data_IF_233126223990
#
_entry.id   IF_233126223990
#
_cell.length_a   1.000
_cell.length_b   1.000
_cell.length_c   1.000
_cell.angle_alpha   90.00
_cell.angle_beta   90.00
_cell.angle_gamma   90.00
#
_symmetry.space_group_name_H-M   'P 1'
#
loop_
_entity.id
_entity.type
_entity.pdbx_description
1 polymer ?
#
# COMPACT_ATOMS: atom_id res chain seq x y z
N UNK A 1 -5.84 0.40 12.46
CA UNK A 1 -4.66 0.93 12.00
C UNK A 1 -4.45 2.72 12.57
N UNK A 2 -3.33 3.05 12.79
CA UNK A 2 -3.36 4.57 12.38
C UNK A 2 -3.42 4.78 11.33
N UNK A 3 -4.57 6.32 11.79
CA UNK A 3 -4.89 6.87 9.93
C UNK A 3 -4.39 8.27 10.49
N UNK A 4 -3.93 8.96 11.16
CA UNK A 4 -3.12 10.09 11.33
C UNK A 4 -2.60 10.74 12.95
N UNK A 5 -2.23 11.60 12.94
CA UNK A 5 -1.82 11.85 13.99
C UNK A 5 -2.51 14.03 14.30
N UNK A 6 -2.92 13.24 15.27
CA UNK A 6 -3.61 15.33 16.07
C UNK A 6 -3.29 15.86 16.88
N UNK A 7 -3.07 16.87 17.01
CA UNK A 7 -2.85 17.44 18.44
C UNK A 7 -3.65 18.69 18.95
N UNK A 8 -3.89 18.27 20.24
CA UNK A 8 -4.75 19.10 21.58
C UNK A 8 -3.99 20.32 21.97
N UNK A 9 -3.77 21.21 21.49
CA UNK A 9 -3.05 22.27 22.30
C UNK A 9 -4.08 23.21 23.49
N UNK A 10 -3.67 22.99 24.68
CA UNK A 10 -4.06 23.84 25.91
C UNK A 10 -3.30 24.49 26.74
N UNK A 11 -3.35 25.94 27.17
CA UNK A 11 -1.99 26.79 27.90
C UNK A 11 -1.53 25.77 28.74
N UNK A 12 0.26 25.95 27.82
CA UNK A 12 1.32 25.83 28.09
C UNK A 12 1.36 24.17 27.87
N UNK A 13 1.01 23.34 27.33
CA UNK A 13 0.93 22.07 26.97
C UNK A 13 -0.01 21.73 25.53
N UNK A 14 1.08 21.13 24.70
CA UNK A 14 0.33 20.48 23.37
C UNK A 14 0.39 18.91 23.44
N UNK A 15 -0.43 17.90 23.56
CA UNK A 15 -0.51 16.62 23.43
C UNK A 15 -0.93 16.32 21.94
N UNK A 16 -0.51 15.40 21.69
CA UNK A 16 0.03 14.97 20.19
C UNK A 16 -0.44 13.11 20.44
N UNK A 17 -1.57 13.25 19.83
CA UNK A 17 -2.27 11.58 19.33
C UNK A 17 -2.53 11.21 18.29
N UNK A 18 -2.39 9.68 18.29
CA UNK A 18 -2.98 9.15 17.01
C UNK A 18 -4.18 8.46 17.23
N UNK A 19 -4.44 8.83 15.99
CA UNK A 19 -6.78 8.51 15.90
C UNK A 19 -6.11 7.06 15.17
N UNK A 20 -6.36 6.29 15.84
CA UNK A 20 -6.21 4.87 15.35
C UNK A 20 -7.68 4.14 15.11
N UNK A 21 -8.00 3.85 13.98
CA UNK A 21 -9.17 3.45 13.13
C UNK A 21 -9.63 2.08 13.46
N UNK A 22 -10.36 1.85 13.98
CA UNK A 22 -11.14 0.40 14.64
C UNK A 22 -12.10 0.16 14.50
N UNK A 23 -13.04 -1.25 14.93
CA UNK A 23 -14.76 -0.58 15.04
C UNK A 23 -15.20 0.32 16.05
N UNK A 24 -13.97 0.77 16.69
CA UNK A 24 -14.00 1.95 17.88
C UNK A 24 -13.35 2.84 17.48
N UNK A 25 -13.43 4.24 17.28
CA UNK A 25 -12.46 5.08 16.69
C UNK A 25 -11.26 5.38 18.15
N UNK A 26 -10.35 5.33 18.30
CA UNK A 26 -9.27 5.53 20.01
C UNK A 26 -8.49 6.79 19.38
N UNK A 27 -8.22 7.64 20.29
CA UNK A 27 -6.78 8.71 20.64
C UNK A 27 -6.08 7.70 21.24
N UNK A 28 -4.86 7.58 20.65
CA UNK A 28 -3.89 7.15 21.44
C UNK A 28 -2.64 7.95 22.14
N UNK A 29 -2.42 8.07 22.95
CA UNK A 29 -1.22 9.07 23.14
C UNK A 29 0.23 8.89 22.66
N UNK A 30 0.15 10.05 21.73
CA UNK A 30 2.03 9.66 21.50
C UNK A 30 3.16 10.68 21.89
N UNK A 31 2.89 11.74 22.24
CA UNK A 31 3.68 12.53 22.90
C UNK A 31 3.09 14.01 23.39
N UNK A 32 3.78 14.88 24.22
CA UNK A 32 3.44 16.03 24.80
C UNK A 32 4.67 16.95 24.75
N UNK A 33 4.06 17.93 24.15
CA UNK A 33 5.56 19.37 24.17
C UNK A 33 4.88 20.24 25.04
N UNK A 34 5.90 21.03 25.75
CA UNK A 34 5.75 21.85 26.90
C UNK A 34 6.08 23.22 26.59
N UNK A 35 5.49 23.93 27.42
CA UNK A 35 5.30 25.77 27.00
C UNK A 35 6.41 26.17 26.35
N UNK A 36 7.43 25.64 26.26
CA UNK A 36 8.67 25.93 25.79
C UNK A 36 8.59 25.86 24.00
N UNK A 37 8.02 24.75 23.68
CA UNK A 37 7.74 24.20 22.11
C UNK A 37 6.74 23.95 21.28
N UNK A 38 5.77 24.59 21.66
CA UNK A 38 4.87 24.75 21.41
C UNK A 38 4.20 25.24 20.24
N UNK A 39 5.29 25.83 19.97
CA UNK A 39 5.19 26.42 18.53
C UNK A 39 5.54 25.65 17.49
N UNK A 40 6.32 23.92 17.95
CA UNK A 40 6.79 23.21 17.20
C UNK A 40 5.79 21.47 16.89
N UNK A 41 4.25 22.43 17.46
CA UNK A 41 3.39 21.42 17.72
C UNK A 41 2.95 21.38 16.27
N UNK A 42 2.17 21.86 15.37
CA UNK A 42 1.87 21.84 13.99
C UNK A 42 2.84 21.02 12.84
N UNK A 43 4.30 21.41 12.80
CA UNK A 43 5.41 21.28 12.35
C UNK A 43 5.49 19.74 12.71
N UNK A 44 5.41 19.18 14.08
CA UNK A 44 5.63 17.72 14.19
C UNK A 44 4.61 17.04 14.08
N UNK A 45 3.22 17.44 13.97
CA UNK A 45 2.16 16.75 13.49
C UNK A 45 2.37 16.57 12.00
N UNK A 46 2.55 17.22 11.46
CA UNK A 46 2.84 17.20 9.86
C UNK A 46 3.87 16.50 9.53
N UNK A 47 5.02 16.38 9.93
CA UNK A 47 6.30 15.44 9.81
C UNK A 47 5.43 13.84 10.20
N UNK A 48 4.85 13.92 11.02
CA UNK A 48 4.62 12.38 11.61
C UNK A 48 3.56 11.72 10.66
N UNK A 49 2.25 13.47 10.23
CA UNK A 49 1.70 12.67 9.08
C UNK A 49 2.34 12.46 7.61
N UNK A 50 3.50 12.68 7.34
CA UNK A 50 3.85 12.15 5.96
C UNK A 50 4.58 11.42 6.13
N UNK A 51 5.39 10.55 7.27
CA UNK A 51 5.81 9.86 7.57
C UNK A 51 4.78 8.73 7.64
N UNK A 52 3.84 8.69 7.56
CA UNK A 52 2.44 8.08 7.91
C UNK A 52 1.89 7.72 6.11
N UNK A 53 1.97 8.54 5.93
CA UNK A 53 1.57 8.86 4.02
C UNK A 53 2.75 8.49 3.24
N UNK A 54 4.09 8.89 3.20
CA UNK A 54 5.15 8.53 2.44
C UNK A 54 6.66 7.80 2.68
N UNK A 55 6.35 8.12 4.27
CA UNK A 55 7.56 7.57 4.68
C UNK A 55 8.24 8.25 4.70
N UNK A 56 8.38 9.41 4.68
CA UNK A 56 9.82 10.34 4.37
C UNK A 56 10.31 10.47 5.49
N UNK A 57 11.22 9.96 5.97
CA UNK A 57 12.30 9.45 7.21
C UNK A 57 12.86 10.77 7.27
N UNK A 58 13.29 11.43 6.24
CA UNK A 58 13.99 12.15 6.06
C UNK A 58 13.10 14.07 6.48
N UNK A 59 12.39 14.51 6.69
CA UNK A 59 11.07 15.01 6.55
C UNK A 59 11.13 15.02 8.50
N UNK A 60 10.63 13.55 8.97
CA UNK A 60 10.47 13.39 10.02
C UNK A 60 11.69 13.20 10.91
N UNK A 61 13.04 12.82 10.48
CA UNK A 61 14.29 13.25 11.24
C UNK A 61 14.72 14.38 11.19
N UNK A 62 14.29 15.21 10.03
CA UNK A 62 14.76 16.72 10.47
C UNK A 62 13.71 17.52 11.88
N UNK A 63 12.65 17.21 11.65
CA UNK A 63 11.59 17.30 12.66
C UNK A 63 12.36 17.01 14.36
N UNK A 64 12.28 16.05 14.29
CA UNK A 64 12.75 14.94 15.39
C UNK A 64 14.45 15.82 15.82
N UNK A 65 15.05 16.02 15.43
CA UNK A 65 16.30 16.57 15.37
C UNK A 65 15.77 18.22 16.74
N UNK A 66 14.75 18.62 16.10
CA UNK A 66 14.04 20.08 16.58
C UNK A 66 13.30 19.87 18.00
N UNK A 67 12.51 18.90 18.02
CA UNK A 67 12.11 18.82 19.20
C UNK A 67 12.70 18.20 20.37
N UNK A 68 12.29 18.67 22.19
CA UNK A 68 13.22 17.85 23.03
C UNK A 68 13.24 16.67 23.20
N UNK A 69 14.30 16.15 23.55
CA UNK A 69 14.74 14.69 23.58
C UNK A 69 13.69 13.85 24.11
N UNK A 70 12.89 13.71 24.88
CA UNK A 70 11.75 13.38 25.88
C UNK A 70 10.67 12.73 24.24
N UNK A 71 10.26 13.92 23.51
CA UNK A 71 9.64 14.11 22.63
C UNK A 71 9.75 13.36 21.71
N UNK A 72 11.43 13.17 20.91
CA UNK A 72 11.76 12.47 20.43
C UNK A 72 11.85 10.94 20.72
N UNK A 73 11.99 10.79 21.60
CA UNK A 73 12.31 9.93 22.28
C UNK A 73 10.27 8.93 22.01
N UNK A 74 9.75 9.31 22.52
CA UNK A 74 8.31 9.14 22.73
C UNK A 74 7.90 9.12 21.03
N UNK A 75 7.91 9.68 19.72
CA UNK A 75 7.73 9.44 19.26
C UNK A 75 8.08 8.18 18.18
N UNK A 76 9.27 8.40 18.38
CA UNK A 76 9.92 7.33 17.76
C UNK A 76 9.93 5.90 18.35
N UNK A 77 9.40 5.58 19.51
CA UNK A 77 9.28 4.91 19.93
C UNK A 77 7.30 4.35 20.01
N UNK A 78 7.17 5.39 19.39
CA UNK A 78 5.37 5.00 18.95
C UNK A 78 5.09 4.32 17.77
N UNK A 79 6.19 5.28 16.87
CA UNK A 79 6.59 4.78 15.76
C UNK A 79 7.40 3.01 15.57
N UNK A 80 8.48 3.17 16.15
CA UNK A 80 8.68 1.43 16.24
C UNK A 80 7.39 0.62 16.44
N UNK A 81 6.54 0.82 17.49
CA UNK A 81 5.37 -0.54 18.31
C UNK A 81 4.40 -0.20 17.86
N UNK A 82 3.60 0.80 16.67
CA UNK A 82 2.80 1.05 16.37
C UNK A 82 2.56 0.90 14.66
N UNK A 83 3.43 2.05 13.91
CA UNK A 83 3.78 2.06 12.79
C UNK A 83 5.02 0.96 12.50
N UNK A 84 5.12 0.34 12.46
CA UNK A 84 6.29 -0.41 12.15
C UNK A 84 5.91 -1.23 10.79
N UNK A 85 7.08 -1.40 10.09
CA UNK A 85 6.44 -2.15 8.56
C UNK A 85 5.49 -3.56 8.52
N UNK A 86 4.59 -3.58 8.24
CA UNK A 86 4.22 -5.24 8.33
C UNK A 86 4.97 -5.93 7.01
N UNK A 87 5.38 -6.68 7.23
CA UNK A 87 6.14 -7.67 6.45
C UNK A 87 4.84 -8.05 5.43
N UNK A 88 4.89 -7.68 3.99
CA UNK A 88 3.61 -8.16 3.21
C UNK A 88 2.58 -7.06 3.58
N UNK A 89 2.89 -5.64 4.20
CA UNK A 89 2.23 -4.16 3.44
C UNK A 89 2.75 -4.17 2.25
N UNK A 90 2.33 -3.01 1.76
CA UNK A 90 2.63 -2.25 0.52
C UNK A 90 3.71 -1.14 0.70
N UNK A 91 5.24 -1.95 0.32
CA UNK A 91 6.07 -1.09 0.76
C UNK A 91 6.05 -0.17 2.40
N UNK A 92 7.44 0.27 2.16
CA UNK A 92 7.79 1.75 3.09
C UNK A 92 7.02 2.91 2.49
N UNK A 93 6.06 2.82 1.87
CA UNK A 93 5.28 3.89 1.13
C UNK A 93 3.53 3.94 1.53
N UNK A 94 3.25 4.37 2.86
CA UNK A 94 2.26 4.90 2.68
C UNK A 94 1.01 3.90 3.61
N UNK A 95 -0.29 3.99 4.42
CA UNK A 95 -0.80 3.47 5.00
C UNK A 95 -2.34 3.03 3.92
N UNK A 96 -2.31 2.16 3.31
CA UNK A 96 -3.03 1.63 2.48
C UNK A 96 -3.88 0.04 3.33
N UNK A 97 -5.31 0.75 3.44
CA UNK A 97 -6.28 0.13 3.85
C UNK A 97 -7.23 -0.66 2.71
N UNK A 98 -7.73 -1.68 3.41
CA UNK A 98 -8.04 -3.08 2.78
C UNK A 98 -9.70 -2.38 2.87
N UNK A 99 -10.17 -1.85 1.23
CA UNK A 99 -11.37 -1.44 1.08
C UNK A 99 -12.47 -2.79 1.00
N UNK A 100 -11.95 -4.09 0.18
CA UNK A 100 -12.41 -5.01 0.22
C UNK A 100 -11.47 -6.39 0.76
N UNK A 101 -11.73 -7.13 1.40
CA UNK A 101 -10.80 -8.14 1.94
C UNK A 101 -10.64 -9.74 0.77
N UNK A 102 -11.81 -9.84 0.06
CA UNK A 102 -11.33 -10.69 -1.43
C UNK A 102 -12.63 -10.80 -1.82
N UNK A 103 -12.43 -10.93 -2.73
CA UNK A 103 -13.45 -10.80 -4.04
C UNK A 103 -12.56 -12.18 -5.06
N UNK A 104 -14.17 -13.65 -5.26
CA UNK A 104 -13.27 -14.55 -5.99
C UNK A 104 -14.29 -14.25 -6.98
N UNK A 105 -13.41 -14.96 -8.08
CA UNK A 105 -13.63 -15.04 -9.42
C UNK A 105 -13.54 -16.82 -9.94
N UNK A 106 -13.86 -17.57 -10.40
CA UNK A 106 -13.52 -18.76 -10.80
C UNK A 106 -12.99 -18.85 -12.37
N UNK A 107 -12.95 -17.56 -13.07
CA UNK A 107 -12.57 -17.38 -14.45
C UNK A 107 -11.79 -16.18 -14.65
N UNK A 108 -11.05 -16.28 -15.71
CA UNK A 108 -11.23 -14.85 -16.26
C UNK A 108 -11.89 -15.03 -17.52
N UNK A 109 -12.58 -13.96 -17.01
CA UNK A 109 -14.01 -13.50 -17.99
C UNK A 109 -14.34 -11.88 -18.69
N UNK A 110 -15.36 -11.48 -18.50
CA UNK A 110 -15.57 -9.95 -18.81
C UNK A 110 -16.16 -10.07 -17.83
N UNK A 111 -16.49 -10.26 -16.38
CA UNK A 111 -17.10 -9.73 -15.47
C UNK A 111 -15.29 -9.08 -14.73
N UNK A 112 -14.63 -10.03 -14.30
CA UNK A 112 -13.19 -9.97 -13.70
C UNK A 112 -12.57 -8.71 -14.52
N UNK A 113 -12.83 -8.41 -16.03
CA UNK A 113 -12.27 -7.86 -16.99
C UNK A 113 -13.20 -6.03 -15.88
N UNK A 114 -14.36 -6.27 -16.47
CA UNK A 114 -15.06 -4.99 -16.01
C UNK A 114 -14.71 -4.54 -14.17
N UNK A 115 -14.79 -5.97 -13.19
CA UNK A 115 -14.30 -5.74 -11.80
C UNK A 115 -13.46 -4.44 -11.93
N UNK A 116 -11.84 -5.33 -12.62
CA UNK A 116 -10.83 -4.35 -12.26
C UNK A 116 -11.13 -2.87 -13.21
N UNK A 117 -11.52 -2.97 -14.46
CA UNK A 117 -11.36 -1.49 -15.28
C UNK A 117 -11.92 -0.44 -14.40
N UNK A 118 -13.44 -1.02 -13.51
CA UNK A 118 -14.14 -0.09 -13.08
C UNK A 118 -13.14 0.20 -11.76
N UNK A 119 -12.65 -0.76 -10.98
CA UNK A 119 -11.32 -0.27 -10.00
C UNK A 119 -10.02 0.21 -10.11
N UNK A 120 -9.76 0.19 -11.48
CA UNK A 120 -8.69 1.04 -11.85
C UNK A 120 -9.35 2.67 -12.09
N UNK A 121 -10.73 2.87 -12.71
CA UNK A 121 -11.04 4.19 -13.47
C UNK A 121 -11.52 4.79 -12.39
N UNK A 122 -11.86 4.38 -10.32
CA UNK A 122 -11.81 5.30 -9.79
C UNK A 122 -11.07 5.26 -8.62
N UNK A 123 -9.32 4.96 -9.01
CA UNK A 123 -8.11 4.74 -8.28
C UNK A 123 -7.97 3.63 -6.90
N UNK A 124 -9.26 2.83 -7.54
CA UNK A 124 -8.10 1.78 -6.24
C UNK A 124 -7.43 0.99 -6.41
N UNK A 125 -6.40 0.74 -5.65
CA UNK A 125 -5.43 -0.22 -5.86
C UNK A 125 -5.69 -1.69 -5.49
N UNK A 126 -4.90 -2.38 -6.50
CA UNK A 126 -5.81 -3.99 -6.67
C UNK A 126 -4.72 -4.77 -6.61
N UNK A 127 -5.21 -6.01 -5.90
CA UNK A 127 -4.46 -6.73 -5.75
C UNK A 127 -4.62 -8.43 -6.27
N UNK A 128 -4.40 -8.94 -7.16
CA UNK A 128 -4.69 -10.02 -7.54
C UNK A 128 -3.90 -11.49 -7.54
N UNK A 129 -4.07 -12.38 -7.15
CA UNK A 129 -3.72 -13.85 -7.41
C UNK A 129 -4.48 -14.89 -8.25
N UNK A 130 -4.06 -16.30 -8.74
CA UNK A 130 -4.21 -17.20 -8.81
C UNK A 130 -4.26 -18.23 -7.73
N UNK A 131 -5.39 -18.90 -7.23
CA UNK A 131 -5.21 -19.68 -6.51
C UNK A 131 -6.19 -21.31 -6.69
N UNK A 132 -5.84 -22.15 -5.81
CA UNK A 132 -6.23 -23.29 -6.42
C UNK A 132 -7.60 -23.92 -5.22
N UNK A 133 -8.50 -24.25 -5.77
CA UNK A 133 -9.83 -24.39 -4.21
C UNK A 133 -9.29 -26.04 -4.33
N UNK A 134 -10.47 -26.26 -3.12
CA UNK A 134 -9.99 -27.83 -2.80
C UNK A 134 -10.84 -29.02 -3.66
N UNK A 135 -11.40 -28.33 -4.66
CA UNK A 135 -11.57 -29.20 -6.07
C UNK A 135 -10.68 -29.79 -6.96
N UNK A 136 -9.22 -28.53 -6.28
CA UNK A 136 -7.69 -28.09 -7.78
C UNK A 136 -8.62 -27.50 -8.83
N UNK A 137 -9.44 -26.95 -8.69
CA UNK A 137 -9.80 -25.65 -9.72
C UNK A 137 -9.08 -24.12 -9.60
N UNK A 138 -8.89 -23.60 -10.54
CA UNK A 138 -7.99 -22.39 -10.40
C UNK A 138 -9.18 -21.32 -10.37
N UNK A 139 -9.01 -20.50 -9.57
CA UNK A 139 -9.46 -19.47 -8.86
C UNK A 139 -8.83 -18.28 -8.98
N UNK A 140 -9.23 -17.00 -8.75
CA UNK A 140 -9.01 -15.45 -8.96
C UNK A 140 -9.12 -14.70 -8.05
N UNK A 141 -8.30 -14.70 -6.82
CA UNK A 141 -8.92 -13.89 -5.70
C UNK A 141 -8.17 -12.52 -5.87
N UNK A 142 -9.49 -11.71 -5.77
CA UNK A 142 -9.23 -10.31 -6.00
C UNK A 142 -9.34 -9.03 -4.36
N UNK A 143 -8.36 -8.37 -4.01
CA UNK A 143 -8.36 -7.82 -2.95
C UNK A 143 -8.22 -6.46 -3.67
N UNK A 144 -9.26 -5.26 -2.90
CA UNK A 144 -9.30 -4.34 -3.38
C UNK A 144 -8.85 -3.32 -2.12
N UNK A 145 -8.11 -1.65 -2.65
CA UNK A 145 -7.00 -1.09 -1.92
C UNK A 145 -8.07 0.27 -1.82
N UNK A 146 -7.43 1.35 -0.78
CA UNK A 146 -8.01 2.44 -0.85
C UNK A 146 -7.12 3.62 -2.00
N UNK A 147 -6.41 2.79 -2.65
CA UNK A 147 -5.43 3.86 -3.09
C UNK A 147 -4.54 2.76 -3.54
N UNK A 148 -3.48 3.15 -5.05
CA UNK A 148 -2.48 2.42 -5.38
C UNK A 148 -1.63 3.28 -4.79
N UNK A 149 -0.46 2.68 -4.69
CA UNK A 149 1.10 3.04 -4.00
C UNK A 149 1.73 3.45 -5.33
N UNK A 150 2.22 5.15 -4.66
CA UNK A 150 2.65 6.05 -5.38
C UNK A 150 4.49 5.52 -5.41
N UNK A 151 4.95 5.40 -6.30
CA UNK A 151 6.70 4.91 -6.41
C UNK A 151 6.68 6.46 -7.43
N UNK A 152 8.35 6.60 -7.32
CA UNK A 152 8.61 7.58 -7.89
C UNK A 152 8.62 6.90 -9.53
N UNK A 153 8.85 7.85 -10.42
CA UNK A 153 8.45 7.46 -12.07
C UNK A 153 9.37 7.10 -12.67
N UNK A 154 11.01 6.90 -12.24
CA UNK A 154 12.10 6.06 -12.35
C UNK A 154 11.95 4.86 -11.62
N UNK A 155 11.25 4.45 -10.87
CA UNK A 155 11.16 3.15 -9.97
C UNK A 155 10.98 1.63 -11.24
N UNK A 156 11.92 0.75 -10.63
CA UNK A 156 11.39 -0.34 -11.58
C UNK A 156 10.44 -0.87 -10.48
N UNK A 157 9.41 -1.45 -11.36
CA UNK A 157 7.81 -1.88 -10.78
C UNK A 157 8.40 -3.29 -9.92
N UNK A 158 7.91 -2.85 -8.78
CA UNK A 158 7.85 -3.83 -7.22
C UNK A 158 7.47 -2.92 -6.01
N UNK A 159 5.99 -3.21 -5.73
CA UNK A 159 5.34 -2.22 -4.72
C UNK A 159 4.54 -3.85 -3.93
N UNK A 160 4.30 -5.00 -4.32
CA UNK A 160 4.16 -6.20 -3.75
C UNK A 160 5.56 -6.93 -3.57
N UNK A 161 5.78 -6.64 -2.45
CA UNK A 161 7.23 -7.57 -1.58
C UNK A 161 7.24 -8.92 -2.73
N UNK A 162 8.37 -9.30 -2.93
CA UNK A 162 8.49 -10.94 -3.84
C UNK A 162 8.73 -11.83 -2.39
N UNK A 163 7.66 -12.99 -2.55
CA UNK A 163 7.95 -13.88 -1.31
C UNK A 163 9.56 -14.68 -1.85
N UNK A 164 10.10 -14.32 -0.63
CA UNK A 164 11.55 -14.83 -0.29
C UNK A 164 11.76 -16.27 -0.59
N UNK A 165 10.84 -17.32 -0.35
CA UNK A 165 10.47 -18.38 -0.87
C UNK A 165 10.37 -18.99 -2.70
N UNK A 166 10.09 -18.07 -3.11
CA UNK A 166 9.53 -18.11 -4.97
C UNK A 166 10.28 -17.85 -5.78
N UNK A 167 11.14 -18.02 -6.41
CA UNK A 167 11.54 -17.56 -7.58
C UNK A 167 10.90 -16.67 -8.75
N UNK A 168 10.89 -15.39 -9.09
CA UNK A 168 10.49 -14.57 -9.87
C UNK A 168 10.58 -15.33 -10.94
N UNK A 169 9.96 -15.45 -11.68
CA UNK A 169 10.32 -15.78 -13.68
C UNK A 169 10.62 -14.53 -14.35
N UNK A 170 8.78 -13.79 -14.70
CA UNK A 170 8.61 -12.54 -15.20
C UNK A 170 8.44 -11.87 -14.40
N UNK A 171 8.24 -10.02 -14.43
CA UNK A 171 7.42 -9.30 -14.43
C UNK A 171 7.28 -8.59 -15.57
N UNK A 172 5.72 -8.76 -15.89
CA UNK A 172 5.36 -7.86 -17.30
C UNK A 172 4.63 -6.44 -16.46
N UNK A 173 4.87 -5.67 -17.42
CA UNK A 173 4.01 -4.46 -16.74
C UNK A 173 3.11 -3.77 -17.83
N UNK A 174 2.11 -2.93 -18.13
CA UNK A 174 1.26 -2.57 -18.72
C UNK A 174 1.88 -1.37 -19.53
N UNK A 175 3.13 -0.71 -19.42
CA UNK A 175 4.14 -0.15 -20.39
C UNK A 175 4.98 -0.68 -21.18
N UNK A 176 4.08 -1.81 -21.39
CA UNK A 176 5.20 -2.98 -22.37
C UNK A 176 2.99 -3.63 -22.65
N UNK A 177 2.84 -2.13 -23.94
CA UNK A 177 1.20 -2.95 -24.39
C UNK A 177 1.87 -4.34 -25.47
N UNK A 178 0.08 -4.69 -25.39
CA UNK A 178 -0.04 -6.01 -26.24
C UNK A 178 -1.29 -5.93 -27.28
N UNK A 179 -0.39 -5.95 -28.31
CA UNK A 179 -1.78 -5.86 -29.62
C UNK A 179 -2.63 -5.07 -29.55
N UNK A 180 -2.82 -3.96 -29.47
CA UNK A 180 -4.12 -3.06 -29.05
C UNK A 180 -5.08 -3.21 -27.92
N UNK A 181 -4.33 -3.94 -26.74
CA UNK A 181 -5.13 -4.25 -25.62
C UNK A 181 -5.01 -3.10 -24.41
N UNK A 182 -5.80 -2.59 -24.15
CA UNK A 182 -6.00 -1.71 -22.87
C UNK A 182 -4.94 -2.36 -21.81
N UNK A 183 -4.68 -1.52 -20.56
CA UNK A 183 -4.34 -2.12 -19.68
C UNK A 183 -4.53 -3.31 -18.55
N UNK A 184 -5.71 -3.10 -18.39
CA UNK A 184 -6.59 -4.24 -17.66
C UNK A 184 -6.45 -5.93 -18.61
N UNK A 185 -7.01 -5.89 -19.83
CA UNK A 185 -6.32 -6.72 -20.68
C UNK A 185 -5.67 -7.29 -21.26
N UNK A 186 -4.17 -6.27 -21.17
CA UNK A 186 -3.05 -7.00 -21.59
C UNK A 186 -2.57 -7.96 -19.82
N UNK A 187 -3.36 -7.21 -18.34
CA UNK A 187 -2.74 -7.73 -17.62
C UNK A 187 -3.27 -9.50 -17.15
N UNK A 188 -4.59 -9.36 -17.36
CA UNK A 188 -5.47 -10.67 -17.81
C UNK A 188 -5.20 -11.63 -18.92
N UNK A 189 -4.47 -11.25 -19.65
CA UNK A 189 -3.91 -11.81 -20.97
C UNK A 189 -2.15 -12.44 -20.37
N UNK A 190 -1.37 -11.88 -19.82
CA UNK A 190 -0.85 -12.27 -19.15
C UNK A 190 -0.87 -13.34 -18.46
N UNK A 191 -1.42 -12.95 -17.36
CA UNK A 191 -2.03 -13.96 -16.18
C UNK A 191 -2.80 -15.21 -16.69
N UNK A 192 -3.26 -15.22 -17.61
CA UNK A 192 -3.86 -15.59 -18.18
C UNK A 192 -3.11 -17.04 -18.72
N UNK A 193 -2.32 -17.01 -19.18
CA UNK A 193 -1.39 -17.54 -20.20
C UNK A 193 -0.27 -18.31 -19.02
N UNK A 194 0.11 -17.65 -18.35
CA UNK A 194 0.82 -18.25 -17.07
C UNK A 194 0.23 -19.17 -15.90
N UNK A 195 -0.94 -18.56 -15.81
CA UNK A 195 -2.30 -19.36 -14.96
C UNK A 195 -2.38 -20.89 -15.92
N UNK A 196 -2.16 -20.64 -17.02
CA UNK A 196 -2.56 -22.08 -17.65
C UNK A 196 -1.38 -22.71 -17.83
N UNK A 197 -0.35 -22.28 -17.67
CA UNK A 197 1.06 -23.47 -17.75
C UNK A 197 1.18 -23.65 -16.07
N UNK A 198 0.14 -23.73 -15.07
CA UNK A 198 0.96 -24.07 -13.84
C UNK A 198 0.95 -23.20 -12.97
N UNK A 199 1.29 -22.13 -13.14
CA UNK A 199 2.28 -21.21 -12.88
C UNK A 199 1.53 -19.94 -11.57
N UNK A 200 2.12 -19.85 -10.22
CA UNK A 200 1.66 -18.73 -9.61
C UNK A 200 1.85 -17.66 -10.44
N UNK A 201 0.90 -16.73 -10.12
CA UNK A 201 0.65 -15.45 -10.65
C UNK A 201 0.21 -14.63 -9.57
N UNK A 202 0.63 -13.08 -9.75
CA UNK A 202 0.39 -11.86 -8.86
C UNK A 202 0.22 -10.79 -9.87
N UNK A 203 -1.27 -10.32 -9.98
CA UNK A 203 -1.67 -9.00 -10.44
C UNK A 203 -1.81 -7.93 -9.63
N UNK A 204 -1.36 -6.65 -9.83
CA UNK A 204 -1.26 -5.58 -8.85
C UNK A 204 -1.17 -4.21 -9.39
N UNK A 205 -1.46 -3.26 -8.34
CA UNK A 205 -1.43 -1.32 -9.27
C UNK A 205 -0.48 -1.26 -8.72
N UNK A 206 0.40 -0.10 -9.81
CA UNK A 206 0.90 0.98 -8.68
C UNK A 206 0.90 2.18 -9.47
N UNK A 207 1.22 3.69 -8.96
CA UNK A 207 0.98 4.88 -9.77
C UNK A 207 2.50 5.47 -9.56
N UNK A 208 2.82 5.67 -10.68
CA UNK A 208 4.15 6.31 -10.96
C UNK A 208 3.85 8.06 -11.03
N UNK A 209 4.75 8.59 -9.87
CA UNK A 209 4.44 10.19 -10.07
C UNK A 209 5.93 10.47 -9.97
N UNK A 210 6.15 11.77 -10.98
CA UNK A 210 7.20 12.30 -10.72
C UNK A 210 7.56 13.21 -9.69
N UNK A 211 6.92 13.77 -8.86
CA UNK A 211 7.14 14.33 -7.55
C UNK A 211 6.88 14.23 -6.40
N UNK A 212 7.43 14.37 -5.24
CA UNK A 212 7.66 13.56 -4.14
C UNK A 212 6.82 14.26 -3.35
N UNK A 213 5.84 15.23 -3.62
CA UNK A 213 4.57 16.18 -3.06
C UNK A 213 3.76 16.34 -4.33
N UNK A 214 2.79 16.00 -4.54
CA UNK A 214 1.26 16.80 -4.90
C UNK A 214 0.63 15.43 -5.13
N UNK A 215 -0.96 14.96 -4.07
CA UNK A 215 -2.12 14.31 -4.63
C UNK A 215 -2.99 14.80 -5.83
N UNK A 216 -2.02 15.78 -6.27
CA UNK A 216 -3.33 16.30 -7.69
C UNK A 216 -2.39 16.04 -8.98
N UNK A 217 -3.23 14.41 -9.23
CA UNK A 217 -3.12 13.77 -10.48
C UNK A 217 -2.51 14.12 -11.64
N UNK A 218 -1.05 13.88 -11.66
CA UNK A 218 -0.13 13.86 -12.34
C UNK A 218 0.62 12.23 -12.82
N UNK A 219 -0.11 11.09 -11.75
CA UNK A 219 0.13 9.75 -11.76
C UNK A 219 0.22 9.49 -12.98
N UNK A 220 0.97 8.43 -13.53
CA UNK A 220 0.45 7.07 -14.57
C UNK A 220 0.23 6.33 -13.57
N UNK A 221 -0.65 5.23 -13.60
CA UNK A 221 -1.48 3.98 -13.06
C UNK A 221 -0.65 3.08 -13.91
N UNK A 222 -0.26 1.88 -13.72
CA UNK A 222 0.18 1.26 -14.36
C UNK A 222 -0.55 -0.10 -14.18
N UNK A 223 -1.04 -1.42 -14.49
CA UNK A 223 -0.85 -3.02 -14.03
C UNK A 223 0.51 -3.50 -14.17
N UNK A 224 0.72 -4.44 -13.12
CA UNK A 224 2.53 -5.15 -12.88
C UNK A 224 1.57 -7.02 -12.81
N UNK A 225 2.25 -7.46 -13.20
CA UNK A 225 2.05 -8.87 -13.37
C UNK A 225 2.99 -9.90 -13.14
N UNK A 226 3.43 -9.98 -12.21
CA UNK A 226 4.57 -10.95 -11.50
C UNK A 226 4.27 -12.60 -11.65
N UNK A 227 5.28 -13.35 -12.29
CA UNK A 227 5.12 -14.32 -12.30
C UNK A 227 6.20 -15.57 -12.27
N UNK A 228 5.61 -16.55 -11.21
CA UNK A 228 6.40 -17.32 -10.09
C UNK A 228 6.84 -18.58 -11.01
N UNK A 229 8.43 -19.10 -10.46
CA UNK A 229 8.34 -20.42 -10.69
C UNK A 229 8.37 -21.17 -9.31
N UNK A 230 6.48 -21.62 -9.13
CA UNK A 230 6.31 -22.34 -8.37
C UNK A 230 4.66 -22.54 -8.92
N UNK A 231 4.29 -23.53 -8.30
CA UNK A 231 2.76 -24.43 -8.29
C UNK A 231 1.62 -22.83 -7.89
N UNK A 232 0.75 -22.81 -8.49
CA UNK A 232 -0.43 -22.44 -7.73
C UNK A 232 -0.30 -22.71 -6.72
N UNK A 233 -0.69 -21.75 -5.97
CA UNK A 233 -0.90 -22.28 -4.54
C UNK A 233 -2.52 -22.55 -4.00
N UNK A 234 -2.48 -23.96 -2.64
CA UNK A 234 -3.40 -24.03 -2.75
C UNK A 234 -4.23 -22.68 -1.65
N UNK A 235 -5.85 -22.68 -1.84
CA UNK A 235 -6.43 -22.04 -0.93
C UNK A 235 -6.35 -21.86 0.76
N UNK A 236 -5.65 -20.73 0.99
CA UNK A 236 -5.06 -20.79 2.45
C UNK A 236 -6.32 -20.48 3.40
N UNK A 237 -6.90 -21.76 4.18
CA UNK A 237 -7.84 -21.68 5.19
C UNK A 237 -7.68 -20.65 6.11
N UNK A 238 -7.89 -19.45 5.82
CA UNK A 238 -7.44 -18.18 7.93
C UNK A 238 -6.60 -18.05 7.88
#
# INVERSE_FOLDING_TARGET
>A
MVHSFIAHTSPGRSRVFALVKDPRDRLEAVTTLGAGDLHLTEELVDALNSFLADRDDTALQAMLDRVPKPVCMAARQYLKDKCAPKVGAFTECGPIDIVRTAVYFSRLDDEIEDYLDGAYMIGLGIRMSNERDSDGDIGWVIQLRSDEVTVPANAEPRTWALPTEVKLLETWTSKQPLDDLGPVRGALKVAGAASAEGRRVRVHTLLHSDRDVDFEGNGTSEFVVDVFDAPIPHDSEE
#
